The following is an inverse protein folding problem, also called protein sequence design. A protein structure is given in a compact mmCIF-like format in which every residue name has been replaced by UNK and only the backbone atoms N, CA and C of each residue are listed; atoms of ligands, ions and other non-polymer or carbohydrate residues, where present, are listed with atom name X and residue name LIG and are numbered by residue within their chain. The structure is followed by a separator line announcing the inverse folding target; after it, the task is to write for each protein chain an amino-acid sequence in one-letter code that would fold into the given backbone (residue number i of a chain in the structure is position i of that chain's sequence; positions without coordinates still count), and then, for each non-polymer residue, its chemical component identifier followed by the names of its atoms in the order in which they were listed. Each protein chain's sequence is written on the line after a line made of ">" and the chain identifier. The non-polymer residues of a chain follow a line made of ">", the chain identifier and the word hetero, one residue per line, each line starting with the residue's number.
data_IF_508450367815
#
_entry.id   IF_508450367815
#
_cell.length_a   1.000
_cell.length_b   1.000
_cell.length_c   1.000
_cell.angle_alpha   90.00
_cell.angle_beta   90.00
_cell.angle_gamma   90.00
#
_symmetry.space_group_name_H-M   'P 1'
#
loop_
_entity.id
_entity.type
_entity.pdbx_description
1 polymer ?
#
# COMPACT_ATOMS: atom_id res chain seq x y z
N UNK A 1 -24.54 -10.75 53.05
CA UNK A 1 -24.47 -11.44 51.59
C UNK A 1 -23.85 -10.80 50.55
N UNK A 2 -22.70 -10.81 49.92
CA UNK A 2 -22.42 -9.88 48.57
C UNK A 2 -22.36 -10.83 47.06
N UNK A 3 -22.72 -10.03 46.78
CA UNK A 3 -23.13 -10.72 45.02
C UNK A 3 -22.13 -9.96 44.63
N UNK A 4 -21.06 -11.43 44.09
CA UNK A 4 -20.38 -10.63 42.97
C UNK A 4 -20.48 -10.93 41.09
N UNK A 5 -20.91 -10.03 41.09
CA UNK A 5 -21.21 -9.52 39.56
C UNK A 5 -19.89 -9.76 38.79
N UNK A 6 -19.62 -10.96 38.30
CA UNK A 6 -18.74 -11.68 37.11
C UNK A 6 -19.22 -11.04 35.82
N UNK A 7 -18.52 -9.89 35.58
CA UNK A 7 -19.08 -9.15 33.95
C UNK A 7 -18.23 -10.50 32.99
N UNK A 8 -18.70 -11.12 32.83
CA UNK A 8 -18.61 -11.77 31.31
C UNK A 8 -17.81 -10.27 30.04
N UNK A 9 -16.75 -10.14 29.79
CA UNK A 9 -16.41 -9.92 29.05
C UNK A 9 -16.45 -10.45 27.51
N UNK A 10 -17.63 -9.99 26.93
CA UNK A 10 -17.13 -11.52 25.72
C UNK A 10 -16.05 -9.98 24.67
N UNK A 11 -15.12 -10.79 24.65
CA UNK A 11 -13.96 -9.78 23.33
C UNK A 11 -14.60 -10.60 21.95
N UNK A 12 -14.92 -9.50 21.44
CA UNK A 12 -15.65 -10.11 20.08
C UNK A 12 -14.68 -11.04 19.07
N UNK A 13 -14.75 -12.02 18.57
CA UNK A 13 -14.36 -13.44 17.89
C UNK A 13 -13.88 -12.44 16.86
N UNK A 14 -12.83 -12.33 16.55
CA UNK A 14 -12.45 -11.64 15.24
C UNK A 14 -12.80 -12.10 13.70
N UNK A 15 -13.63 -11.97 13.26
CA UNK A 15 -14.42 -12.02 12.16
C UNK A 15 -13.34 -12.47 11.15
N UNK A 16 -12.66 -13.54 10.53
CA UNK A 16 -12.12 -13.75 9.25
C UNK A 16 -12.62 -13.54 8.13
N UNK A 17 -12.29 -12.73 7.28
CA UNK A 17 -12.29 -12.24 6.16
C UNK A 17 -12.36 -12.77 4.35
N UNK A 18 -10.86 -13.82 4.92
CA UNK A 18 -10.67 -14.39 4.13
C UNK A 18 -9.69 -15.20 4.50
N UNK A 19 -8.58 -15.79 3.11
CA UNK A 19 -7.36 -16.34 3.58
C UNK A 19 -6.26 -16.04 2.73
N UNK A 20 -4.66 -16.64 3.43
CA UNK A 20 -3.18 -17.09 2.21
C UNK A 20 -2.88 -17.55 2.61
N UNK A 21 -1.98 -18.54 1.55
CA UNK A 21 -1.45 -19.23 1.52
C UNK A 21 0.40 -19.12 1.39
N UNK A 22 0.49 -18.11 2.09
CA UNK A 22 2.49 -17.51 1.70
C UNK A 22 2.58 -17.76 2.95
N UNK A 23 2.20 -18.87 3.69
CA UNK A 23 3.52 -19.10 4.68
C UNK A 23 4.05 -20.19 3.85
N UNK A 24 5.42 -19.86 5.26
CA UNK A 24 6.60 -20.98 4.40
C UNK A 24 6.60 -22.38 5.13
N UNK A 25 5.08 -22.95 5.74
CA UNK A 25 5.26 -23.93 6.21
C UNK A 25 3.88 -24.48 5.63
N UNK A 26 3.56 -24.01 4.26
CA UNK A 26 2.19 -24.30 3.58
C UNK A 26 0.40 -23.84 4.73
N UNK A 27 0.80 -23.25 6.08
CA UNK A 27 -0.93 -23.44 6.45
C UNK A 27 -0.95 -22.13 6.31
N UNK A 28 -2.50 -21.91 5.91
CA UNK A 28 -2.99 -20.67 5.76
C UNK A 28 -3.35 -19.76 7.03
N UNK A 29 -2.58 -18.91 7.04
CA UNK A 29 -3.57 -17.52 7.48
C UNK A 29 -4.10 -16.81 7.13
N UNK A 30 -5.46 -16.24 8.03
CA UNK A 30 -6.83 -15.94 8.11
C UNK A 30 -6.41 -14.62 8.27
N UNK A 31 -7.40 -13.91 6.73
CA UNK A 31 -7.37 -12.33 6.75
C UNK A 31 -8.30 -11.85 8.25
N UNK A 32 -8.00 -11.15 8.79
CA UNK A 32 -8.83 -10.00 9.22
C UNK A 32 -9.27 -8.65 9.00
N UNK A 33 -10.21 -8.17 9.11
CA UNK A 33 -10.08 -6.41 9.24
C UNK A 33 -9.11 -5.66 9.89
N UNK A 34 -8.35 -5.05 9.13
CA UNK A 34 -7.28 -4.45 9.64
C UNK A 34 -7.60 -2.68 9.70
N UNK A 35 -6.59 -1.86 10.24
CA UNK A 35 -6.86 -0.42 10.49
C UNK A 35 -7.22 0.75 9.81
N UNK A 36 -7.64 1.69 10.16
CA UNK A 36 -7.74 2.89 9.37
C UNK A 36 -6.56 3.57 9.52
N UNK A 37 -5.48 3.48 10.89
CA UNK A 37 -4.83 3.90 10.90
C UNK A 37 -2.78 3.33 9.92
N UNK A 38 -3.33 2.02 9.50
CA UNK A 38 -2.42 1.24 8.48
C UNK A 38 -2.40 2.15 7.11
N UNK A 39 -3.56 2.08 6.88
CA UNK A 39 -4.41 3.06 5.32
C UNK A 39 -3.79 4.74 5.09
N UNK A 40 -4.04 5.42 6.47
CA UNK A 40 -3.36 6.38 7.02
C UNK A 40 -2.16 6.53 6.26
N UNK A 41 -1.13 6.02 7.03
CA UNK A 41 0.28 5.35 6.20
C UNK A 41 0.58 5.92 4.66
N UNK A 42 -0.14 4.91 4.12
CA UNK A 42 -0.35 4.94 2.85
C UNK A 42 -0.99 6.28 2.32
N UNK A 43 -1.79 6.72 2.51
CA UNK A 43 -2.50 8.00 1.88
C UNK A 43 -1.29 8.76 2.52
N UNK A 44 -0.47 9.18 3.47
CA UNK A 44 0.33 9.86 3.55
C UNK A 44 2.09 9.34 2.43
N UNK A 45 2.18 8.35 2.24
CA UNK A 45 3.18 8.38 0.92
C UNK A 45 2.57 8.52 -0.26
N UNK A 46 1.19 8.99 -0.40
CA UNK A 46 0.52 9.24 -1.69
C UNK A 46 0.79 10.56 -1.86
N UNK A 47 0.36 11.41 -0.44
CA UNK A 47 0.39 12.71 -0.45
C UNK A 47 2.24 13.39 -1.11
N UNK A 48 2.91 12.59 -0.28
CA UNK A 48 4.13 12.77 -0.41
C UNK A 48 4.90 12.37 -2.33
N UNK A 49 4.52 11.62 -2.39
CA UNK A 49 5.00 11.19 -4.45
C UNK A 49 4.29 11.86 -4.64
N UNK A 50 2.95 12.73 -4.62
CA UNK A 50 2.33 13.66 -5.45
C UNK A 50 2.89 15.01 -5.19
N UNK A 51 3.21 15.13 -4.19
CA UNK A 51 4.07 16.64 -3.74
C UNK A 51 5.26 16.84 -3.92
N UNK A 52 5.93 15.22 -5.10
CA UNK A 52 7.37 15.11 -5.34
C UNK A 52 8.99 15.11 -3.82
N UNK A 53 7.91 15.17 -2.78
CA UNK A 53 9.26 15.42 -1.86
C UNK A 53 9.30 13.96 -1.23
N UNK A 54 10.52 13.75 -2.36
CA UNK A 54 11.25 12.10 -2.13
C UNK A 54 11.81 12.32 -1.15
N UNK A 55 12.69 13.53 -0.09
CA UNK A 55 13.00 13.18 0.86
C UNK A 55 12.61 12.48 2.13
N UNK A 56 11.29 13.18 2.22
CA UNK A 56 10.25 12.82 3.48
C UNK A 56 9.81 11.16 3.31
N UNK A 57 9.85 10.45 1.95
CA UNK A 57 9.83 9.30 1.79
C UNK A 57 10.68 8.20 2.73
N UNK A 58 12.02 8.39 2.65
CA UNK A 58 12.98 7.61 3.73
C UNK A 58 12.28 7.58 5.03
N UNK A 59 11.57 8.25 5.86
CA UNK A 59 11.26 8.27 6.99
C UNK A 59 9.83 7.37 7.06
N UNK A 60 8.86 7.32 5.86
CA UNK A 60 8.00 6.60 5.43
C UNK A 60 8.56 4.89 5.41
N UNK A 61 9.08 5.25 4.98
CA UNK A 61 9.59 3.23 4.71
C UNK A 61 10.69 2.71 5.83
N UNK A 62 10.73 1.23 5.95
CA UNK A 62 11.85 0.59 6.27
C UNK A 62 13.05 0.50 5.76
N UNK A 63 13.97 0.33 6.32
CA UNK A 63 15.08 0.72 5.64
C UNK A 63 15.74 -0.47 4.58
N UNK A 64 15.01 -1.64 5.04
CA UNK A 64 14.68 -2.73 4.09
C UNK A 64 14.26 -2.82 3.14
N UNK A 65 12.92 -1.92 2.93
CA UNK A 65 11.64 -1.91 1.81
C UNK A 65 12.20 -2.27 0.60
N UNK A 66 11.40 -2.99 0.18
CA UNK A 66 11.21 -3.51 -1.30
C UNK A 66 10.01 -3.32 -2.46
N UNK A 67 10.37 -2.93 -3.38
CA UNK A 67 8.92 -2.40 -4.34
C UNK A 67 9.65 -3.54 -5.26
N UNK A 68 7.88 -3.89 -6.39
CA UNK A 68 8.00 -5.41 -6.58
C UNK A 68 7.37 -4.32 -8.02
N UNK A 69 7.65 -4.51 -8.91
CA UNK A 69 6.68 -3.59 -9.91
C UNK A 69 6.00 -4.73 -10.97
N UNK A 70 4.80 -4.01 -11.89
CA UNK A 70 3.88 -5.37 -12.71
C UNK A 70 4.91 -5.99 -13.42
N UNK A 71 6.08 -6.29 -13.32
CA UNK A 71 6.84 -7.00 -14.28
C UNK A 71 8.08 -8.08 -13.53
N UNK A 72 7.79 -7.81 -12.35
CA UNK A 72 8.11 -8.85 -11.15
C UNK A 72 9.99 -7.98 -11.13
N UNK A 73 9.91 -6.89 -11.91
CA UNK A 73 11.56 -5.99 -11.47
C UNK A 73 11.21 -6.12 -9.99
N UNK A 74 12.18 -5.77 -8.88
CA UNK A 74 12.56 -5.69 -7.82
C UNK A 74 13.53 -4.38 -7.20
N UNK A 75 13.11 -3.65 -6.84
CA UNK A 75 13.96 -2.28 -6.48
C UNK A 75 13.83 -1.86 -4.97
N UNK A 76 15.11 -1.52 -4.93
CA UNK A 76 14.82 -0.81 -3.04
C UNK A 76 14.36 0.76 -3.15
N UNK A 77 14.31 1.26 -1.96
CA UNK A 77 13.66 3.00 -1.90
C UNK A 77 15.01 3.42 -2.76
N UNK A 78 15.92 3.50 -2.54
CA UNK A 78 16.71 4.38 -3.19
C UNK A 78 16.32 4.41 -4.89
N UNK A 79 16.21 3.15 -5.20
CA UNK A 79 16.20 2.82 -6.30
C UNK A 79 14.04 3.27 -7.10
N UNK A 80 14.12 3.08 -6.10
CA UNK A 80 12.09 3.60 -6.40
C UNK A 80 12.31 4.71 -6.44
N UNK A 81 13.31 5.95 -6.06
CA UNK A 81 12.81 7.49 -5.49
C UNK A 81 13.94 7.72 -7.29
N UNK A 82 15.27 7.19 -7.43
CA UNK A 82 16.20 7.71 -8.35
C UNK A 82 15.19 7.45 -10.14
N UNK A 83 13.90 6.14 -9.79
CA UNK A 83 13.20 6.12 -11.00
C UNK A 83 11.80 6.84 -11.12
N UNK A 84 11.29 7.44 -9.60
CA UNK A 84 10.45 8.66 -10.14
C UNK A 84 11.05 10.26 -10.17
N UNK A 85 12.38 10.25 -9.76
CA UNK A 85 12.84 11.68 -10.13
C UNK A 85 13.30 11.52 -11.93
N UNK A 86 13.52 10.31 -12.35
CA UNK A 86 13.71 10.13 -14.00
C UNK A 86 12.19 10.35 -14.35
N UNK A 87 11.46 10.06 -14.10
CA UNK A 87 9.77 9.87 -14.94
C UNK A 87 9.60 11.41 -14.43
N UNK A 88 9.55 11.77 -13.24
CA UNK A 88 9.13 13.30 -13.24
C UNK A 88 9.98 14.66 -14.43
N UNK A 89 11.05 14.16 -14.83
CA UNK A 89 12.29 14.84 -15.36
C UNK A 89 11.90 14.37 -17.25
N UNK A 90 11.23 13.45 -17.33
CA UNK A 90 11.28 12.64 -18.57
C UNK A 90 9.89 13.56 -18.91
N UNK A 91 8.36 13.66 -17.88
CA UNK A 91 7.28 13.94 -18.06
C UNK A 91 7.26 15.50 -18.42
N UNK A 92 8.16 16.16 -17.51
CA UNK A 92 8.25 17.87 -17.71
C UNK A 92 8.95 18.21 -19.18
N UNK A 93 10.11 17.05 -19.66
CA UNK A 93 10.60 17.55 -21.11
C UNK A 93 9.78 17.09 -22.01
N UNK A 94 8.72 16.40 -21.69
CA UNK A 94 7.54 15.92 -22.71
C UNK A 94 6.53 16.75 -22.85
N UNK A 95 6.22 18.18 -21.93
CA UNK A 95 5.46 18.80 -21.61
C UNK A 95 3.83 17.29 -20.91
N UNK A 96 4.22 16.79 -20.65
CA UNK A 96 3.49 15.64 -20.06
C UNK A 96 3.26 15.78 -18.35
N UNK A 97 1.77 15.01 -18.41
CA UNK A 97 1.59 14.93 -16.51
C UNK A 97 1.29 13.65 -16.25
N UNK A 98 1.16 13.29 -15.31
CA UNK A 98 0.67 11.67 -14.59
C UNK A 98 0.40 12.13 -13.70
N UNK A 99 -1.17 12.05 -13.42
CA UNK A 99 -1.66 12.22 -12.33
C UNK A 99 -2.37 10.90 -11.47
N UNK A 100 -2.58 10.91 -10.47
CA UNK A 100 -2.46 9.22 -9.69
C UNK A 100 -3.85 9.72 -9.08
N UNK A 101 -5.29 9.36 -8.75
CA UNK A 101 -6.31 9.20 -8.64
C UNK A 101 -6.60 7.80 -7.66
N UNK A 102 -6.99 8.22 -6.30
CA UNK A 102 -7.25 7.10 -5.64
C UNK A 102 -8.75 6.71 -5.55
N UNK A 103 -9.06 5.39 -5.84
CA UNK A 103 -10.49 5.10 -6.27
C UNK A 103 -10.86 4.50 -4.65
N UNK A 104 -10.44 3.93 -4.15
CA UNK A 104 -10.78 3.04 -2.70
C UNK A 104 -9.63 2.40 -2.64
N UNK A 105 -9.72 2.21 -0.94
CA UNK A 105 -8.66 1.35 -0.34
C UNK A 105 -9.21 0.79 0.72
N UNK A 106 -8.68 -0.38 1.67
CA UNK A 106 -9.40 -1.24 2.77
C UNK A 106 -7.62 -1.86 2.95
N UNK A 107 -7.66 -1.89 4.09
CA UNK A 107 -6.47 -2.85 5.09
C UNK A 107 -6.92 -4.26 5.74
N UNK A 108 -5.83 -5.32 5.63
CA UNK A 108 -6.40 -6.32 6.19
C UNK A 108 -5.17 -7.13 7.24
N UNK A 109 -5.65 -7.72 8.54
CA UNK A 109 -4.22 -7.87 9.24
C UNK A 109 -4.46 -9.87 8.93
N UNK A 110 -3.59 -10.20 8.61
CA UNK A 110 -2.75 -11.39 8.24
C UNK A 110 -2.82 -12.32 10.04
N UNK A 111 -2.16 -11.59 10.55
CA UNK A 111 -2.08 -12.37 11.93
C UNK A 111 -1.92 -11.14 13.29
N UNK A 112 -2.92 -10.58 13.64
CA UNK A 112 -3.06 -9.95 14.28
C UNK A 112 -1.90 -10.20 15.86
N UNK A 113 -1.24 -10.75 16.34
CA UNK A 113 -0.42 -11.33 17.43
C UNK A 113 0.87 -11.10 16.60
N UNK A 114 1.32 -11.01 15.22
CA UNK A 114 2.76 -10.57 14.46
C UNK A 114 3.16 -9.19 14.56
N UNK A 115 1.84 -8.68 14.40
CA UNK A 115 1.82 -7.31 13.51
C UNK A 115 2.15 -6.86 12.38
N UNK A 116 1.31 -6.06 12.14
CA UNK A 116 1.87 -5.35 10.45
C UNK A 116 0.49 -5.69 9.81
N UNK A 117 -0.19 -4.67 8.61
CA UNK A 117 -1.04 -4.96 8.17
C UNK A 117 -0.68 -5.05 6.64
N UNK A 118 -1.69 -5.63 6.07
CA UNK A 118 -2.14 -5.42 4.11
C UNK A 118 -2.80 -4.07 3.81
N UNK A 119 -2.42 -3.22 3.31
CA UNK A 119 -3.24 -2.19 2.67
C UNK A 119 -3.23 -2.11 0.99
N UNK A 120 -4.61 -2.22 0.53
CA UNK A 120 -4.53 -2.57 -0.86
C UNK A 120 -5.01 -1.17 -1.47
N UNK A 121 -4.63 -0.62 -2.29
CA UNK A 121 -5.05 0.76 -2.94
C UNK A 121 -4.84 0.94 -4.04
N UNK A 122 -6.06 0.90 -5.12
CA UNK A 122 -6.87 1.23 -6.13
C UNK A 122 -6.20 2.57 -6.76
N UNK A 123 -5.96 2.82 -7.73
CA UNK A 123 -5.48 4.14 -8.54
C UNK A 123 -6.21 4.23 -10.03
N UNK A 124 -6.67 4.99 -9.85
CA UNK A 124 -6.59 5.51 -11.63
C UNK A 124 -5.67 6.40 -11.98
N UNK A 125 -4.33 5.76 -13.33
CA UNK A 125 -3.39 6.84 -13.22
C UNK A 125 -3.96 7.33 -14.98
N UNK A 126 -3.47 8.55 -15.06
CA UNK A 126 -4.37 9.06 -16.03
C UNK A 126 -2.27 9.84 -16.81
N UNK A 127 -2.28 9.38 -17.83
CA UNK A 127 -1.28 10.42 -18.42
C UNK A 127 -1.68 11.35 -19.57
N UNK A 128 -1.56 12.27 -19.71
CA UNK A 128 -2.09 13.22 -20.42
C UNK A 128 -0.94 14.21 -20.71
N UNK A 129 -1.05 14.60 -22.43
CA UNK A 129 -0.34 15.89 -22.95
C UNK A 129 -1.08 16.36 -23.89
N UNK A 130 -1.01 17.46 -24.55
CA UNK A 130 -1.62 18.26 -25.70
C UNK A 130 -2.41 17.45 -26.27
N UNK A 131 -1.45 16.61 -26.84
CA UNK A 131 -1.83 15.46 -27.99
C UNK A 131 -2.53 14.20 -28.05
N UNK A 132 -2.34 13.35 -26.35
CA UNK A 132 -2.83 12.54 -25.96
C UNK A 132 -3.20 12.53 -24.53
N UNK A 133 -4.35 11.27 -24.43
CA UNK A 133 -4.30 10.75 -22.74
C UNK A 133 -4.63 9.24 -23.05
N UNK A 134 -3.82 8.96 -22.14
CA UNK A 134 -3.69 7.23 -21.77
C UNK A 134 -4.49 7.14 -20.30
N UNK A 135 -5.17 6.05 -19.62
CA UNK A 135 -5.28 6.05 -18.85
C UNK A 135 -5.20 4.18 -18.28
N UNK A 136 -4.71 4.07 -16.96
CA UNK A 136 -4.70 2.43 -16.69
C UNK A 136 -5.25 2.65 -15.10
N UNK A 137 -5.44 1.01 -14.88
CA UNK A 137 -5.92 1.11 -13.15
C UNK A 137 -4.30 0.56 -12.60
N UNK A 138 -4.09 1.39 -11.58
CA UNK A 138 -3.05 0.35 -10.58
C UNK A 138 -3.58 -0.08 -9.58
N UNK A 139 -3.13 -1.40 -9.25
CA UNK A 139 -3.07 -1.77 -8.01
C UNK A 139 -2.18 -1.96 -6.88
N UNK A 140 -1.98 -1.23 -5.87
CA UNK A 140 -0.85 -1.56 -4.82
C UNK A 140 -1.14 -1.96 -3.68
N UNK A 141 -0.44 -2.90 -3.59
CA UNK A 141 -0.28 -3.82 -1.95
C UNK A 141 0.56 -3.22 -1.60
N UNK A 142 0.18 -2.70 -0.48
CA UNK A 142 1.33 -1.99 0.76
C UNK A 142 1.45 -3.40 1.89
N UNK A 143 2.47 -3.83 2.50
CA UNK A 143 2.71 -4.57 3.68
C UNK A 143 3.23 -3.16 4.88
N UNK A 144 2.25 -2.85 5.90
CA UNK A 144 2.67 -1.20 6.71
C UNK A 144 2.91 -2.61 7.91
N UNK A 145 4.15 -2.05 8.94
CA UNK A 145 4.36 -2.70 10.04
C UNK A 145 4.93 -1.47 10.81
N UNK A 146 4.63 -1.16 11.97
CA UNK A 146 4.85 -0.32 13.05
C UNK A 146 4.98 1.30 12.40
N UNK A 147 4.05 1.38 11.45
CA UNK A 147 3.77 2.86 11.02
C UNK A 147 4.84 2.93 10.11
N UNK A 148 5.53 1.83 9.13
CA UNK A 148 6.47 2.41 7.98
C UNK A 148 5.70 1.49 7.13
N UNK A 149 6.24 1.51 5.67
CA UNK A 149 5.68 0.84 4.44
C UNK A 149 7.16 0.13 4.54
N UNK A 150 6.67 -1.45 4.34
CA UNK A 150 7.80 -2.53 4.33
C UNK A 150 7.88 -3.07 3.03
N UNK A 151 7.02 -3.53 2.24
CA UNK A 151 7.10 -3.70 1.10
C UNK A 151 6.05 -2.89 0.42
N UNK A 152 6.01 -3.00 -1.40
CA UNK A 152 4.88 -2.52 -1.93
C UNK A 152 5.37 -3.23 -3.31
N UNK A 153 3.96 -4.21 -3.53
CA UNK A 153 3.85 -4.57 -4.73
C UNK A 153 2.72 -3.92 -6.00
N UNK A 154 3.18 -3.54 -7.08
CA UNK A 154 1.87 -2.76 -8.00
C UNK A 154 1.61 -3.80 -9.24
N UNK A 155 0.49 -3.95 -9.49
CA UNK A 155 -0.20 -4.27 -10.29
C UNK A 155 -0.68 -3.84 -11.33
N UNK A 156 -0.49 -3.76 -13.22
CA UNK A 156 -1.90 -2.82 -13.58
C UNK A 156 -2.26 -3.60 -14.45
N UNK A 157 -3.45 -2.62 -14.71
CA UNK A 157 -4.60 -3.30 -15.87
C UNK A 157 -4.74 -2.04 -16.72
N UNK A 158 -4.51 -2.22 -18.36
CA UNK A 158 -4.92 -1.12 -19.35
C UNK A 158 -6.17 -1.19 -19.18
N UNK A 159 -6.92 0.06 -19.36
CA UNK A 159 -8.49 0.66 -19.95
C UNK A 159 -8.13 0.60 -21.63
N UNK A 160 -8.81 0.07 -21.95
CA UNK A 160 -9.50 0.24 -23.39
C UNK A 160 -9.94 0.91 -23.73
#
# INVERSE_FOLDING_TARGET
>A
AFIALTLFSCSPTKRSVGFTNWSDDGTPYKFHLGTEQSISVVKKFDELLQSKNYDLLYEHFSDSATFTYHNGEQNTLKQFIDLNLQRDSTLTANNETLKWEPQNAFSVDLDPDMGGEHVNMLYLATYESEESKSQFYANLWFYVREGKIVTLRQFNQSIK
#
